data_IF_050327387649
#
_entry.id   IF_050327387649
#
_cell.length_a   1.000
_cell.length_b   1.000
_cell.length_c   1.000
_cell.angle_alpha   90.00
_cell.angle_beta   90.00
_cell.angle_gamma   90.00
#
_symmetry.space_group_name_H-M   'P 1'
#
loop_
_entity.id
_entity.type
_entity.pdbx_description
1 polymer ?
#
# COMPACT_ATOMS: atom_id res chain seq x y z
N UNK A 1 -25.69 6.77 16.00
CA UNK A 1 -25.92 6.01 14.52
C UNK A 1 -25.18 4.47 14.39
N UNK A 2 -25.88 3.82 13.87
CA UNK A 2 -25.33 2.52 13.60
C UNK A 2 -24.68 2.56 13.03
N UNK A 3 -22.85 1.98 13.43
CA UNK A 3 -22.19 2.54 12.53
C UNK A 3 -21.01 0.70 12.38
N UNK A 4 -21.67 -0.60 12.12
CA UNK A 4 -21.17 -1.49 11.70
C UNK A 4 -22.02 -1.66 10.24
N UNK A 5 -21.37 -0.85 9.33
CA UNK A 5 -20.75 -1.06 7.98
C UNK A 5 -19.88 -2.29 7.67
N UNK A 6 -20.78 -3.54 7.71
CA UNK A 6 -20.08 -4.82 7.42
C UNK A 6 -20.01 -4.84 5.57
N UNK A 7 -18.43 -4.51 5.97
CA UNK A 7 -17.94 -4.48 4.47
C UNK A 7 -17.75 -6.49 3.80
N UNK A 8 -17.99 -6.72 2.53
CA UNK A 8 -17.49 -7.82 1.80
C UNK A 8 -16.66 -8.22 1.15
N UNK A 9 -15.95 -6.94 0.64
CA UNK A 9 -15.27 -7.44 -0.08
C UNK A 9 -14.20 -5.93 -0.15
N UNK A 10 -12.85 -6.04 -0.41
CA UNK A 10 -12.08 -5.28 -0.46
C UNK A 10 -11.56 -5.56 -1.87
N UNK A 11 -10.70 -4.51 -2.50
CA UNK A 11 -9.51 -4.49 -3.65
C UNK A 11 -8.60 -3.95 -3.14
N UNK A 12 -7.12 -4.24 -3.48
CA UNK A 12 -6.08 -3.30 -3.00
C UNK A 12 -5.34 -3.04 -4.35
N UNK A 13 -4.68 -1.51 -4.53
CA UNK A 13 -4.85 -1.22 -6.01
C UNK A 13 -3.07 -0.26 -5.71
N UNK A 14 -2.07 -0.62 -6.44
CA UNK A 14 -0.93 0.22 -5.68
C UNK A 14 0.12 0.02 -6.45
N UNK A 15 1.58 0.11 -5.79
CA UNK A 15 2.91 -0.52 -6.00
C UNK A 15 3.20 -1.30 -4.81
N UNK A 16 4.49 -1.27 -4.81
CA UNK A 16 5.30 -2.00 -3.33
C UNK A 16 4.88 -2.14 -2.33
N UNK A 17 4.44 -0.97 -2.05
CA UNK A 17 4.01 -0.41 -0.56
C UNK A 17 2.41 -1.35 -0.18
N UNK A 18 1.85 -1.35 -1.29
CA UNK A 18 0.31 -1.77 -1.10
C UNK A 18 0.77 -3.80 -1.36
N UNK A 19 1.83 -3.90 -2.38
CA UNK A 19 2.09 -5.49 -2.48
C UNK A 19 2.84 -6.22 -1.04
N UNK A 20 3.21 -5.63 -0.09
CA UNK A 20 3.32 -5.44 1.04
C UNK A 20 4.60 -6.00 1.52
N UNK A 21 5.58 -5.71 0.16
CA UNK A 21 6.98 -5.36 0.13
C UNK A 21 8.15 -5.22 2.19
N UNK A 22 8.64 -6.12 2.17
CA UNK A 22 9.40 -6.34 3.22
C UNK A 22 8.33 -7.21 4.48
N UNK A 23 7.23 -7.76 4.07
CA UNK A 23 6.83 -8.60 5.34
C UNK A 23 6.70 -10.11 4.35
N UNK A 24 7.73 -10.67 4.73
CA UNK A 24 8.12 -11.92 3.24
C UNK A 24 7.25 -12.90 4.56
N UNK A 25 6.71 -13.86 4.12
CA UNK A 25 6.09 -15.25 4.28
C UNK A 25 6.83 -16.24 4.00
N UNK A 26 6.98 -17.22 4.65
CA UNK A 26 8.10 -18.53 5.08
C UNK A 26 7.84 -18.71 3.52
N UNK A 27 6.69 -18.89 2.60
CA UNK A 27 6.60 -19.69 1.10
C UNK A 27 7.15 -18.47 0.13
N UNK A 28 7.65 -17.15 0.64
CA UNK A 28 8.57 -16.45 -0.16
C UNK A 28 7.36 -15.49 -0.45
N UNK A 29 6.32 -15.20 -0.55
CA UNK A 29 5.09 -14.35 -0.43
C UNK A 29 5.33 -12.97 0.16
N UNK A 30 4.57 -12.00 -0.01
CA UNK A 30 4.20 -10.54 0.45
C UNK A 30 3.30 -10.52 1.10
N UNK A 31 2.81 -10.27 2.56
CA UNK A 31 1.74 -10.26 2.99
C UNK A 31 1.24 -8.83 3.29
N UNK A 32 1.76 -8.17 4.09
CA UNK A 32 1.62 -6.50 3.89
C UNK A 32 0.64 -6.24 4.76
N UNK A 33 0.11 -4.31 4.42
CA UNK A 33 -0.75 -4.39 5.31
C UNK A 33 -2.04 -4.52 4.64
N UNK A 34 -2.61 -4.99 3.57
CA UNK A 34 -3.78 -4.71 2.72
C UNK A 34 -3.85 -6.23 3.07
N UNK A 35 -3.18 -7.69 3.14
CA UNK A 35 -3.76 -8.82 3.52
C UNK A 35 -3.63 -8.58 5.21
N UNK A 36 -3.00 -7.94 6.05
CA UNK A 36 -3.26 -7.86 7.68
C UNK A 36 -4.72 -7.09 7.41
N UNK A 37 -5.41 -5.81 6.69
CA UNK A 37 -6.67 -5.33 6.88
C UNK A 37 -7.82 -6.54 6.01
N UNK A 38 -7.63 -7.44 4.98
CA UNK A 38 -8.21 -8.18 4.30
C UNK A 38 -8.83 -9.42 5.56
N UNK A 39 -7.88 -9.64 6.06
CA UNK A 39 -8.05 -11.08 7.24
C UNK A 39 -8.77 -10.54 8.38
N UNK A 40 -8.89 -8.91 8.55
CA UNK A 40 -9.57 -8.58 9.62
C UNK A 40 -11.04 -8.24 9.04
N UNK A 41 -11.41 -7.71 7.88
CA UNK A 41 -12.40 -7.44 7.47
C UNK A 41 -13.46 -8.85 7.38
N UNK A 42 -12.51 -9.81 6.79
CA UNK A 42 -12.59 -11.09 6.16
C UNK A 42 -13.23 -11.95 7.67
N UNK A 43 -12.62 -11.99 8.90
CA UNK A 43 -13.26 -12.24 9.93
C UNK A 43 -14.72 -11.44 10.76
N UNK A 44 -15.23 -10.76 9.98
CA UNK A 44 -16.81 -10.23 10.83
C UNK A 44 -17.68 -10.47 9.59
N UNK A 45 -17.13 -11.25 8.05
CA UNK A 45 -17.78 -11.31 6.68
C UNK A 45 -18.06 -12.58 6.42
N UNK A 46 -18.67 -13.74 6.79
CA UNK A 46 -18.71 -14.68 6.10
C UNK A 46 -18.58 -14.95 4.45
N UNK A 47 -17.58 -15.56 3.48
CA UNK A 47 -17.84 -15.12 1.88
C UNK A 47 -16.99 -14.03 1.93
N UNK A 48 -16.41 -13.33 2.51
CA UNK A 48 -15.44 -12.05 1.92
C UNK A 48 -14.32 -12.61 1.28
N UNK A 49 -14.51 -11.19 -0.28
CA UNK A 49 -13.68 -11.76 -1.43
C UNK A 49 -13.10 -10.39 -0.93
N UNK A 50 -11.76 -10.71 -1.37
CA UNK A 50 -10.61 -9.98 -1.41
C UNK A 50 -9.44 -10.13 -2.78
N UNK A 51 -8.77 -9.06 -3.23
CA UNK A 51 -7.90 -9.23 -4.33
C UNK A 51 -7.09 -8.13 -4.34
N UNK A 52 -5.60 -8.28 -4.10
CA UNK A 52 -4.65 -7.39 -4.17
C UNK A 52 -4.32 -7.34 -5.97
N UNK A 53 -3.88 -6.32 -6.51
CA UNK A 53 -3.90 -5.66 -7.66
C UNK A 53 -2.27 -5.07 -7.44
N UNK A 54 -1.61 -5.13 -6.98
CA UNK A 54 -0.65 -4.12 -6.61
C UNK A 54 0.71 -4.88 -7.33
N UNK A 55 1.57 -4.08 -7.98
CA UNK A 55 2.69 -4.77 -8.17
C UNK A 55 3.56 -3.44 -8.04
N UNK A 56 5.20 -3.90 -7.14
CA UNK A 56 6.01 -3.22 -6.86
C UNK A 56 6.94 -2.45 -7.93
N UNK A 57 7.64 -0.83 -7.30
CA UNK A 57 8.02 -0.38 -8.97
C UNK A 57 6.88 0.30 -9.61
N UNK A 58 5.87 -0.04 -9.20
CA UNK A 58 4.81 0.97 -10.66
C UNK A 58 4.56 2.03 -10.32
N UNK A 59 4.49 2.98 -11.86
CA UNK A 59 4.11 4.23 -11.27
C UNK A 59 2.80 4.54 -11.75
N UNK A 60 2.50 5.92 -11.14
CA UNK A 60 0.57 6.07 -11.68
C UNK A 60 0.28 5.57 -12.40
N UNK A 61 1.39 5.96 -13.73
CA UNK A 61 0.46 5.60 -15.44
C UNK A 61 0.50 4.05 -15.62
N UNK A 62 1.56 3.17 -15.06
CA UNK A 62 1.21 1.81 -14.66
C UNK A 62 -0.05 1.12 -13.74
N UNK A 63 -0.10 1.95 -13.39
CA UNK A 63 -1.35 2.08 -12.19
C UNK A 63 -2.68 1.79 -12.80
N UNK A 64 -2.68 3.06 -13.44
CA UNK A 64 -4.06 3.63 -14.10
C UNK A 64 -4.21 2.63 -15.15
N UNK A 65 -3.39 1.99 -16.13
CA UNK A 65 -3.47 1.52 -17.18
C UNK A 65 -3.66 0.15 -17.25
N UNK A 66 -3.10 -0.59 -16.00
CA UNK A 66 -2.88 -2.08 -15.87
C UNK A 66 -4.29 -2.36 -14.78
N UNK A 67 -4.02 -2.08 -13.69
CA UNK A 67 -5.17 -1.98 -12.41
C UNK A 67 -6.21 -1.51 -12.56
N UNK A 68 -6.60 -0.32 -12.58
CA UNK A 68 -7.74 0.26 -12.54
C UNK A 68 -8.96 0.07 -13.13
N UNK A 69 -8.55 -0.56 -14.23
CA UNK A 69 -9.45 -1.04 -15.39
C UNK A 69 -10.21 -2.36 -14.51
N UNK A 70 -9.07 -3.10 -14.43
CA UNK A 70 -9.87 -4.45 -13.27
C UNK A 70 -10.07 -4.51 -12.21
N UNK A 71 -9.65 -3.69 -11.56
CA UNK A 71 -10.13 -2.99 -10.13
C UNK A 71 -11.67 -2.67 -10.10
N UNK A 72 -11.87 -1.95 -10.86
CA UNK A 72 -13.18 -0.88 -11.20
C UNK A 72 -14.39 -2.07 -11.47
N UNK A 73 -14.31 -3.25 -12.65
CA UNK A 73 -14.67 -4.01 -12.95
C UNK A 73 -15.15 -5.24 -11.76
N UNK A 74 -14.46 -5.11 -10.62
CA UNK A 74 -14.86 -6.10 -9.45
C UNK A 74 -16.20 -5.60 -8.80
N UNK A 75 -15.99 -4.23 -8.42
CA UNK A 75 -17.62 -4.02 -8.47
C UNK A 75 -17.03 -4.11 -6.42
N UNK A 76 -16.14 -3.85 -5.99
CA UNK A 76 -15.65 -4.41 -4.46
C UNK A 76 -16.36 -2.86 -3.42
N UNK A 77 -16.66 -3.21 -2.56
CA UNK A 77 -16.94 -2.13 -1.17
C UNK A 77 -16.17 -1.55 -0.94
N UNK A 78 -15.03 -2.10 -0.68
CA UNK A 78 -13.64 -1.10 -0.37
C UNK A 78 -12.96 -0.92 -1.59
N UNK A 79 -11.74 0.17 -1.87
CA UNK A 79 -11.08 -0.11 -3.52
C UNK A 79 -10.07 0.73 -2.37
N UNK A 80 -8.68 0.46 -2.13
CA UNK A 80 -7.77 1.27 -1.42
C UNK A 80 -6.27 1.51 -3.06
N UNK A 81 -6.14 2.79 -3.05
CA UNK A 81 -5.52 3.45 -4.06
C UNK A 81 -4.20 4.05 -3.54
N UNK A 82 -3.00 3.32 -3.65
CA UNK A 82 -1.69 4.10 -3.39
C UNK A 82 -1.12 4.49 -4.63
N UNK A 83 -0.66 5.39 -5.38
CA UNK A 83 0.43 5.29 -6.45
C UNK A 83 1.09 6.54 -6.17
N UNK A 84 1.97 7.39 -7.05
CA UNK A 84 2.46 8.50 -7.48
C UNK A 84 3.41 9.09 -7.02
N UNK A 85 3.68 8.23 -5.71
CA UNK A 85 5.00 8.34 -4.49
C UNK A 85 6.51 7.88 -5.71
N UNK A 86 6.02 7.16 -6.09
CA UNK A 86 7.46 6.24 -6.71
C UNK A 86 7.81 7.55 -7.94
N UNK A 87 6.67 8.40 -8.58
CA UNK A 87 6.96 9.35 -9.84
C UNK A 87 7.82 10.02 -8.82
N UNK A 88 6.93 10.40 -7.98
CA UNK A 88 8.11 12.21 -7.30
C UNK A 88 9.30 12.28 -7.05
N UNK A 89 9.87 10.57 -6.65
CA UNK A 89 10.95 10.70 -6.03
C UNK A 89 11.84 10.43 -7.57
N UNK A 90 11.64 10.51 -8.67
CA UNK A 90 12.21 10.14 -10.34
C UNK A 90 12.56 11.88 -10.29
N UNK A 91 14.18 12.06 -11.01
CA UNK A 91 14.46 13.16 -11.36
C UNK A 91 14.02 13.87 -12.19
N UNK A 92 12.97 13.43 -13.25
CA UNK A 92 12.57 13.39 -14.45
C UNK A 92 10.94 13.38 -14.38
N UNK A 93 10.62 13.50 -12.99
CA UNK A 93 9.18 13.83 -12.46
C UNK A 93 8.50 14.83 -13.22
N UNK A 94 7.49 14.41 -13.92
CA UNK A 94 6.05 15.92 -14.38
C UNK A 94 4.97 15.52 -13.28
N UNK A 95 5.12 16.17 -12.43
CA UNK A 95 4.01 16.37 -11.60
C UNK A 95 2.44 16.78 -12.13
N UNK A 96 2.36 17.36 -13.38
CA UNK A 96 1.49 17.47 -13.82
C UNK A 96 0.54 16.48 -14.62
N UNK A 97 1.62 15.78 -15.00
CA UNK A 97 1.02 14.07 -15.58
C UNK A 97 0.94 13.39 -14.40
N UNK A 98 1.71 13.64 -13.53
CA UNK A 98 1.49 12.54 -11.93
C UNK A 98 0.09 13.06 -11.55
N UNK A 99 -0.53 14.02 -11.68
CA UNK A 99 -1.81 14.80 -11.20
C UNK A 99 -2.71 13.94 -11.84
N UNK A 100 -2.53 14.33 -13.60
CA UNK A 100 -3.78 13.71 -14.10
C UNK A 100 -4.42 12.33 -14.29
N UNK A 101 -3.00 11.85 -14.16
CA UNK A 101 -3.14 10.18 -14.18
C UNK A 101 -4.04 9.84 -12.60
N UNK A 102 -2.78 10.17 -11.54
CA UNK A 102 -4.22 9.92 -10.29
C UNK A 102 -5.45 10.20 -10.29
N UNK A 103 -5.93 11.47 -10.93
CA UNK A 103 -7.25 12.33 -10.85
C UNK A 103 -8.28 11.14 -12.05
N UNK A 104 -7.48 10.22 -13.14
CA UNK A 104 -7.96 9.89 -13.87
C UNK A 104 -8.46 8.00 -13.20
N UNK A 105 -7.34 7.97 -11.92
CA UNK A 105 -7.85 6.66 -11.46
C UNK A 105 -8.73 6.75 -10.51
N UNK A 106 -9.27 7.84 -9.97
CA UNK A 106 -10.11 8.14 -8.42
C UNK A 106 -11.41 8.43 -9.47
N UNK A 107 -11.49 8.98 -10.43
CA UNK A 107 -12.57 9.19 -11.36
C UNK A 107 -13.34 7.58 -12.19
N UNK A 108 -12.20 6.64 -11.97
CA UNK A 108 -12.91 5.56 -12.45
C UNK A 108 -13.32 4.78 -11.69
N UNK A 109 -12.30 4.93 -10.78
CA UNK A 109 -12.71 3.97 -9.25
C UNK A 109 -13.65 4.18 -8.08
N UNK A 110 -13.56 5.36 -7.85
CA UNK A 110 -14.69 5.83 -7.11
C UNK A 110 -16.19 5.75 -7.25
N UNK A 111 -16.78 6.03 -8.72
CA UNK A 111 -17.93 5.22 -8.68
C UNK A 111 -18.05 3.89 -9.09
N UNK A 112 -17.15 3.13 -9.17
CA UNK A 112 -17.67 1.55 -9.34
C UNK A 112 -17.11 0.94 -7.81
N UNK A 113 -17.05 1.78 -6.55
CA UNK A 113 -17.04 0.77 -5.52
C UNK A 113 -17.63 1.62 -4.30
N UNK A 114 -18.27 0.98 -3.07
CA UNK A 114 -18.70 1.68 -2.08
C UNK A 114 -17.71 2.01 -1.23
N UNK A 115 -16.63 2.31 -1.11
CA UNK A 115 -15.84 3.24 -0.84
C UNK A 115 -14.34 3.13 -1.33
N UNK A 116 -14.44 4.42 -1.46
CA UNK A 116 -12.06 4.59 -2.07
C UNK A 116 -12.31 5.09 -0.96
N UNK A 117 -10.67 4.41 -0.88
CA UNK A 117 -9.91 4.84 0.25
C UNK A 117 -8.44 5.08 -0.69
N UNK A 118 -7.77 7.08 -0.53
CA UNK A 118 -6.93 7.00 -0.61
C UNK A 118 -5.50 7.27 0.64
N UNK A 119 -4.48 7.53 0.61
CA UNK A 119 -4.00 7.51 1.32
C UNK A 119 -2.01 8.55 1.22
N UNK A 120 -2.08 9.60 1.82
CA UNK A 120 -0.82 10.43 2.10
C UNK A 120 0.27 9.23 2.81
N UNK A 121 0.73 8.98 2.18
CA UNK A 121 1.71 7.75 2.16
C UNK A 121 3.07 8.01 2.87
N UNK A 122 2.91 7.03 3.92
CA UNK A 122 4.37 7.40 5.18
C UNK A 122 5.29 7.67 4.32
N UNK A 123 6.61 8.43 5.12
CA UNK A 123 7.94 8.69 4.57
C UNK A 123 8.89 8.73 5.67
N UNK A 124 9.90 7.81 5.56
CA UNK A 124 10.90 7.59 6.66
C UNK A 124 12.09 9.42 6.79
N UNK A 125 12.06 9.53 8.08
CA UNK A 125 12.44 11.10 7.82
C UNK A 125 13.94 10.77 7.70
N UNK A 126 14.58 11.72 6.97
CA UNK A 126 16.35 11.93 6.65
C UNK A 126 16.38 13.01 5.59
N UNK A 127 17.50 13.25 5.31
CA UNK A 127 17.81 14.64 4.58
C UNK A 127 17.39 14.07 2.25
N UNK A 128 17.17 12.94 2.45
CA UNK A 128 16.80 12.63 1.27
C UNK A 128 15.66 12.30 1.15
N UNK A 129 14.61 12.94 1.84
CA UNK A 129 12.93 12.65 1.62
C UNK A 129 12.92 14.87 1.67
N UNK A 130 13.57 14.78 2.82
CA UNK A 130 13.68 16.51 2.45
C UNK A 130 13.77 17.43 1.21
N UNK A 131 15.08 16.53 0.53
CA UNK A 131 14.66 17.21 -0.98
C UNK A 131 13.24 17.02 -2.20
N UNK A 132 12.85 15.57 -1.77
CA UNK A 132 11.43 15.26 -2.43
C UNK A 132 10.19 16.06 -1.64
N UNK A 133 10.20 16.32 -1.00
CA UNK A 133 8.90 16.90 0.20
C UNK A 133 7.83 18.47 -0.46
N UNK A 134 8.86 18.94 -1.26
CA UNK A 134 7.71 19.54 -2.16
C UNK A 134 6.83 18.75 -3.26
N UNK A 135 7.38 17.91 -3.44
CA UNK A 135 6.05 17.34 -5.26
C UNK A 135 5.72 16.05 -3.98
N UNK A 136 5.98 16.22 -2.76
CA UNK A 136 5.50 14.71 -1.91
C UNK A 136 4.38 15.61 -1.21
N UNK A 137 4.25 16.72 -0.81
CA UNK A 137 3.29 18.09 -0.57
C UNK A 137 2.32 18.31 -1.66
N UNK A 138 2.54 18.20 -2.91
CA UNK A 138 1.48 18.42 -3.67
C UNK A 138 1.38 17.75 -4.59
N UNK A 139 1.51 16.25 -4.19
CA UNK A 139 0.97 15.27 -4.25
C UNK A 139 -0.28 14.96 -3.28
N UNK A 140 -0.41 14.82 -2.38
CA UNK A 140 -0.96 14.85 -1.16
C UNK A 140 -2.25 15.91 -0.82
N UNK A 141 -1.73 17.33 -1.15
CA UNK A 141 -2.82 18.49 -1.43
C UNK A 141 -3.68 17.73 -2.47
N UNK A 142 -3.26 17.33 -3.67
CA UNK A 142 -4.30 16.52 -4.59
C UNK A 142 -5.05 15.29 -4.56
N UNK A 143 -4.60 14.51 -3.40
CA UNK A 143 -4.91 13.82 -2.97
C UNK A 143 -6.07 14.09 -2.13
N UNK A 144 -6.40 14.85 -1.21
CA UNK A 144 -7.18 15.78 -0.40
C UNK A 144 -8.14 15.96 -1.32
N UNK A 145 -7.73 16.99 -2.26
CA UNK A 145 -8.53 17.53 -2.91
C UNK A 145 -9.92 16.61 -3.70
N UNK A 146 -9.14 15.58 -4.49
CA UNK A 146 -9.97 14.62 -5.16
C UNK A 146 -10.67 13.86 -4.35
N UNK A 147 -10.20 13.28 -3.23
CA UNK A 147 -10.93 13.13 -1.72
C UNK A 147 -12.17 14.05 -1.80
N UNK A 148 -11.71 15.30 -1.50
CA UNK A 148 -13.23 16.27 -1.26
C UNK A 148 -14.52 16.32 -2.11
N UNK A 149 -14.04 16.18 -3.61
CA UNK A 149 -14.49 15.83 -4.99
C UNK A 149 -15.25 14.53 -5.13
N UNK A 150 -14.71 13.37 -4.32
CA UNK A 150 -15.17 12.48 -5.06
C UNK A 150 -16.07 11.48 -3.67
N UNK A 151 -16.07 12.13 -2.64
CA UNK A 151 -16.46 11.50 -1.60
C UNK A 151 -15.25 10.09 -0.60
N UNK A 152 -14.28 10.57 -1.22
CA UNK A 152 -13.18 9.11 -1.10
C UNK A 152 -12.64 9.69 0.52
N UNK A 153 -12.08 8.60 1.54
CA UNK A 153 -11.55 8.24 2.32
C UNK A 153 -10.41 8.96 2.60
N UNK A 154 -9.33 9.70 3.22
CA UNK A 154 -7.67 9.90 3.33
C UNK A 154 -7.19 9.29 4.34
N UNK A 155 -6.06 7.96 4.49
CA UNK A 155 -5.37 7.75 5.61
C UNK A 155 -4.15 8.42 5.49
N UNK A 156 -3.99 9.50 6.66
CA UNK A 156 -2.77 10.28 6.45
C UNK A 156 -1.63 10.06 7.83
N UNK A 157 -1.06 8.80 6.60
CA UNK A 157 0.02 8.01 6.93
C UNK A 157 1.55 9.11 7.25
N UNK A 158 1.37 9.99 6.37
CA UNK A 158 2.46 11.04 6.41
C UNK A 158 2.85 11.89 7.48
N UNK A 159 1.46 12.58 7.97
CA UNK A 159 1.54 12.83 9.07
C UNK A 159 1.64 12.56 10.40
N UNK A 160 2.10 11.21 10.31
CA UNK A 160 1.90 10.44 11.84
C UNK A 160 3.26 10.20 12.13
N UNK A 161 4.04 10.73 12.91
CA UNK A 161 5.03 10.57 13.96
C UNK A 161 5.83 9.50 13.90
N UNK A 162 5.05 8.75 14.36
CA UNK A 162 5.33 7.58 14.35
C UNK A 162 5.83 6.60 13.56
N UNK A 163 5.41 6.75 12.05
CA UNK A 163 5.81 6.15 10.76
C UNK A 163 6.62 6.97 10.20
N UNK A 164 7.33 7.96 10.89
CA UNK A 164 8.76 8.02 10.45
C UNK A 164 10.06 7.58 11.36
N UNK A 165 9.31 6.84 12.32
CA UNK A 165 10.33 6.21 13.64
C UNK A 165 11.53 4.83 12.08
N UNK A 166 12.72 5.23 11.95
CA UNK A 166 13.26 4.13 10.93
C UNK A 166 13.28 2.73 11.60
N UNK A 167 12.80 2.48 12.85
CA UNK A 167 12.30 1.36 13.18
C UNK A 167 11.90 0.64 12.24
N UNK A 168 10.36 1.18 11.56
CA UNK A 168 9.28 0.27 10.77
C UNK A 168 10.20 0.68 9.84
N UNK A 169 11.03 1.13 9.56
CA UNK A 169 11.18 0.58 7.98
C UNK A 169 12.39 -0.45 7.79
N UNK A 170 12.67 -1.38 6.81
CA UNK A 170 13.17 -2.60 6.35
C UNK A 170 14.66 -2.09 6.54
N UNK A 171 15.16 -2.79 5.96
CA UNK A 171 16.84 -2.61 5.89
C UNK A 171 17.23 -1.74 4.23
N UNK A 172 16.00 -1.90 3.40
CA UNK A 172 16.25 -1.19 2.64
C UNK A 172 15.25 0.20 2.46
N UNK A 173 15.54 0.52 4.00
CA UNK A 173 14.73 1.93 4.27
C UNK A 173 14.19 2.36 3.23
N UNK A 174 12.94 2.30 2.68
CA UNK A 174 12.07 2.08 1.87
C UNK A 174 10.72 1.90 1.91
N UNK A 175 10.67 0.58 2.13
CA UNK A 175 9.34 -0.15 2.91
C UNK A 175 9.73 -0.48 4.02
N UNK A 176 8.40 -0.76 4.98
CA UNK A 176 7.87 -0.61 5.83
C UNK A 176 8.55 -2.21 6.32
N UNK A 177 8.59 -2.49 7.53
CA UNK A 177 8.41 -3.85 8.72
C UNK A 177 7.20 -4.15 8.30
N UNK A 178 6.86 -5.64 9.43
CA UNK A 178 5.71 -6.41 9.70
C UNK A 178 5.47 -5.34 10.13
N UNK A 179 5.65 -4.68 11.45
CA UNK A 179 5.21 -3.62 12.59
C UNK A 179 4.39 -2.24 12.04
N UNK A 180 5.18 -1.96 11.38
CA UNK A 180 4.47 -0.99 10.30
C UNK A 180 3.62 -1.11 9.09
N UNK A 181 3.64 -2.22 8.74
CA UNK A 181 2.27 -2.72 7.65
C UNK A 181 1.19 -2.97 9.07
N UNK A 182 1.49 -3.63 9.95
CA UNK A 182 0.54 -3.77 11.04
C UNK A 182 -0.26 -2.52 11.35
N UNK A 183 0.58 -1.22 12.12
CA UNK A 183 -0.15 -0.26 12.02
C UNK A 183 -0.92 0.67 10.46
N UNK A 184 -0.40 0.18 9.88
CA UNK A 184 -0.92 0.75 8.22
C UNK A 184 -2.51 -0.04 8.29
N UNK A 185 -2.76 -1.41 8.89
CA UNK A 185 -3.63 -2.23 8.50
C UNK A 185 -4.75 -1.39 9.21
N UNK A 186 -4.52 -1.18 10.98
CA UNK A 186 -4.84 0.02 11.72
C UNK A 186 -5.17 1.14 11.16
N UNK A 187 -4.75 2.05 10.70
CA UNK A 187 -4.62 3.14 10.04
C UNK A 187 -6.15 3.59 9.36
N UNK A 188 -6.04 2.07 8.64
CA UNK A 188 -6.91 2.24 6.86
C UNK A 188 -8.22 1.77 7.93
N UNK A 189 -8.67 0.32 8.96
CA UNK A 189 -9.38 -0.26 9.69
C UNK A 189 -10.19 1.09 10.63
N UNK A 190 -9.26 2.07 11.16
CA UNK A 190 -9.94 3.02 11.80
C UNK A 190 -10.69 4.18 10.70
N UNK A 191 -9.89 4.43 9.90
CA UNK A 191 -10.58 5.10 8.96
C UNK A 191 -11.51 4.60 7.98
N UNK A 192 -11.85 3.25 7.97
CA UNK A 192 -13.12 2.80 7.37
C UNK A 192 -14.53 2.76 8.69
N UNK A 193 -14.08 3.42 9.85
CA UNK A 193 -14.89 3.26 11.37
C UNK A 193 -14.97 2.55 11.48
N UNK A 194 -14.58 1.79 11.66
CA UNK A 194 -14.32 0.34 12.52
C UNK A 194 -13.78 0.50 13.70
N UNK A 195 -14.22 0.00 15.15
CA UNK A 195 -13.77 0.56 16.16
C UNK A 195 -12.20 0.05 16.68
N UNK A 196 -11.33 0.64 16.93
CA UNK A 196 -9.86 0.63 17.08
C UNK A 196 -9.44 -0.28 17.99
N UNK A 197 -8.65 -1.25 17.87
CA UNK A 197 -7.79 -2.32 18.17
C UNK A 197 -6.61 -1.86 19.04
N UNK A 198 -6.05 -0.70 18.95
CA UNK A 198 -4.64 -0.06 19.21
C UNK A 198 -4.78 1.39 18.74
N UNK A 199 -3.44 2.20 18.93
CA UNK A 199 -3.37 2.98 18.73
C UNK A 199 -2.37 2.93 17.87
N UNK A 200 -2.37 2.85 16.81
CA UNK A 200 -1.23 2.76 15.58
C UNK A 200 -0.24 4.07 15.41
N UNK A 201 -0.73 4.99 16.58
CA UNK A 201 -0.14 6.37 16.15
C UNK A 201 0.81 6.70 17.33
N UNK A 202 0.97 5.55 18.11
CA UNK A 202 1.87 5.71 19.27
C UNK A 202 3.42 5.23 19.19
N UNK A 203 3.86 6.47 20.03
CA UNK A 203 5.42 5.80 19.63
C UNK A 203 6.11 4.42 19.86
N UNK A 204 6.94 3.67 19.57
CA UNK A 204 7.42 2.53 19.54
C UNK A 204 8.18 2.50 20.46
N UNK A 205 7.61 1.67 21.96
CA UNK A 205 8.49 2.04 22.70
C UNK A 205 10.05 1.50 22.55
N UNK A 206 10.84 2.14 23.66
CA UNK A 206 11.83 2.33 24.11
C UNK A 206 12.93 1.24 23.90
N UNK A 207 14.06 1.33 22.56
CA UNK A 207 14.52 0.09 22.22
C UNK A 207 15.90 0.53 22.62
N UNK A 208 16.68 -0.16 22.66
CA UNK A 208 18.25 -0.04 22.86
C UNK A 208 18.96 0.87 21.69
N UNK A 209 19.88 1.33 22.13
CA UNK A 209 20.43 1.80 21.29
C UNK A 209 21.45 1.53 20.52
N UNK A 210 21.31 1.89 19.13
CA UNK A 210 22.46 1.16 17.95
C UNK A 210 23.26 1.71 18.48
N UNK A 211 24.35 0.98 18.19
CA UNK A 211 25.92 2.18 18.91
C UNK A 211 26.74 2.38 16.72
N UNK A 212 26.63 3.52 17.35
CA UNK A 212 27.69 4.10 15.56
C UNK A 212 28.30 3.34 14.92
N UNK A 213 29.17 2.38 15.28
CA UNK A 213 29.62 1.63 14.47
C UNK A 213 28.77 0.41 13.69
N UNK A 214 27.97 -0.02 14.32
CA UNK A 214 26.67 -0.89 13.71
C UNK A 214 25.81 -0.60 12.89
N UNK A 215 25.45 1.26 13.02
CA UNK A 215 24.75 1.81 12.08
C UNK A 215 25.74 2.37 10.57
N UNK A 216 27.28 2.08 11.02
CA UNK A 216 27.92 2.66 9.35
C UNK A 216 28.15 1.51 9.05
N UNK A 217 28.08 0.04 9.23
CA UNK A 217 28.38 -0.84 8.85
C UNK A 217 26.94 -1.18 8.22
N UNK A 218 26.12 -0.62 8.58
CA UNK A 218 24.54 -0.97 8.28
C UNK A 218 24.50 0.14 6.73
N UNK A 219 24.66 1.10 7.26
CA UNK A 219 25.17 2.21 5.94
C UNK A 219 25.62 1.77 4.74
N UNK A 220 26.64 1.18 4.74
CA UNK A 220 27.80 0.36 3.49
C UNK A 220 27.22 -0.46 3.32
N UNK A 221 26.01 -1.64 3.83
CA UNK A 221 25.92 -2.35 2.99
C UNK A 221 24.62 -2.34 2.32
N UNK A 222 23.57 -0.88 3.01
CA UNK A 222 22.38 -0.32 2.28
C UNK A 222 22.85 0.34 1.04
N UNK A 223 23.92 0.66 1.19
CA UNK A 223 24.71 1.23 -0.11
C UNK A 223 24.55 0.55 -1.58
N UNK A 224 25.49 -0.52 -0.92
CA UNK A 224 25.73 -1.69 -1.88
C UNK A 224 24.55 -2.87 -2.05
N UNK A 225 23.62 -3.35 -1.27
CA UNK A 225 22.45 -4.30 -1.80
C UNK A 225 21.25 -3.92 -2.49
N UNK A 226 20.97 -2.14 -1.36
CA UNK A 226 19.55 -1.90 -2.10
C UNK A 226 19.58 -0.58 -2.73
N UNK A 227 20.32 0.46 -2.44
CA UNK A 227 20.45 1.41 -3.16
C UNK A 227 21.56 1.42 -4.89
N UNK A 228 22.72 0.87 -4.56
CA UNK A 228 23.27 0.89 -5.67
C UNK A 228 22.52 0.03 -7.11
N UNK A 229 21.83 -1.12 -7.11
CA UNK A 229 20.73 -1.70 -7.93
C UNK A 229 19.48 -0.88 -8.11
N UNK A 230 18.99 -0.40 -6.95
CA UNK A 230 17.99 0.39 -7.33
C UNK A 230 18.42 1.64 -8.38
N UNK A 231 19.42 2.38 -8.20
CA UNK A 231 19.65 3.58 -9.04
C UNK A 231 20.34 2.81 -10.13
N UNK A 232 21.03 1.45 -10.10
CA UNK A 232 20.93 0.70 -11.63
C UNK A 232 19.86 0.68 -12.65
N UNK A 233 19.45 -0.16 -11.83
CA UNK A 233 17.82 -0.29 -12.56
C UNK A 233 17.40 1.28 -12.99
N UNK A 234 17.20 2.25 -12.11
CA UNK A 234 16.65 3.66 -12.83
C UNK A 234 17.45 4.46 -13.91
N UNK A 235 18.83 4.05 -13.90
CA UNK A 235 19.48 4.10 -15.24
C UNK A 235 19.32 3.42 -16.14
N UNK A 236 19.07 2.23 -16.53
CA UNK A 236 18.89 1.55 -17.44
C UNK A 236 17.14 1.18 -17.58
N UNK A 237 16.18 1.98 -17.05
CA UNK A 237 14.55 2.25 -16.94
C UNK A 237 14.09 0.61 -16.69
N UNK A 238 14.92 -0.10 -16.12
CA UNK A 238 14.31 -1.38 -15.95
C UNK A 238 13.17 -1.17 -14.41
N UNK A 239 12.65 -1.67 -14.25
CA UNK A 239 11.49 -1.95 -12.58
C UNK A 239 11.73 -3.28 -12.17
N UNK A 240 11.79 -3.49 -10.68
CA UNK A 240 11.60 -4.81 -10.18
C UNK A 240 10.33 -5.70 -10.10
N UNK A 241 9.29 -4.52 -11.02
CA UNK A 241 7.64 -4.87 -10.87
C UNK A 241 7.89 -5.47 -12.55
N UNK A 242 9.19 -5.30 -13.60
CA UNK A 242 8.76 -5.85 -15.03
C UNK A 242 8.84 -7.60 -14.97
N UNK A 243 7.62 -7.65 -16.18
CA UNK A 243 7.72 -9.02 -16.04
C UNK A 243 5.98 -9.44 -15.09
N UNK A 244 6.00 -8.96 -13.98
CA UNK A 244 5.19 -9.19 -12.67
C UNK A 244 3.91 -8.93 -13.05
N UNK A 245 2.83 -9.75 -12.36
CA UNK A 245 1.20 -9.66 -12.36
C UNK A 245 0.79 -9.15 -11.08
N UNK A 246 -0.05 -8.36 -10.31
CA UNK A 246 -0.92 -8.79 -8.87
C UNK A 246 -0.88 -10.22 -8.45
N UNK A 247 -1.05 -10.12 -7.20
CA UNK A 247 -1.25 -11.78 -6.35
C UNK A 247 -2.40 -12.43 -7.11
N UNK A 248 -3.74 -11.46 -7.34
CA UNK A 248 -4.89 -11.64 -7.62
C UNK A 248 -5.41 -11.64 -9.04
N UNK A 249 -4.47 -11.54 -9.93
CA UNK A 249 -4.70 -11.27 -11.40
C UNK A 249 -3.71 -12.22 -12.51
N UNK A 250 -4.63 -12.88 -12.95
CA UNK A 250 -4.32 -14.08 -13.93
C UNK A 250 -3.95 -13.23 -15.82
N UNK A 251 -2.61 -13.53 -15.64
CA UNK A 251 -2.11 -13.06 -16.92
C UNK A 251 -2.68 -13.29 -17.98
N UNK A 252 -2.48 -14.72 -18.15
CA UNK A 252 -3.16 -15.71 -19.48
C UNK A 252 -4.66 -15.02 -19.73
N UNK A 253 -5.26 -14.58 -18.86
CA UNK A 253 -6.86 -14.48 -18.94
C UNK A 253 -7.14 -13.15 -19.05
N UNK A 254 -6.12 -12.15 -18.64
CA UNK A 254 -6.02 -10.63 -18.71
C UNK A 254 -7.45 -10.45 -17.57
N UNK A 255 -7.65 -11.20 -16.28
CA UNK A 255 -8.17 -11.02 -15.59
C UNK A 255 -8.44 -10.93 -14.18
N UNK A 256 -8.33 -10.05 -13.09
CA UNK A 256 -8.28 -9.84 -11.78
C UNK A 256 -9.32 -11.42 -11.64
N UNK A 257 -8.85 -11.99 -10.54
CA UNK A 257 -9.78 -12.92 -9.78
C UNK A 257 -10.25 -12.92 -7.99
N UNK A 258 -11.25 -13.40 -7.29
CA UNK A 258 -11.73 -12.78 -6.24
C UNK A 258 -10.91 -14.26 -5.49
N UNK A 259 -9.88 -13.85 -4.21
CA UNK A 259 -9.77 -14.75 -3.12
C UNK A 259 -10.84 -14.87 -1.93
N UNK A 260 -11.14 -15.96 -1.21
CA UNK A 260 -11.81 -15.98 0.32
C UNK A 260 -11.24 -16.48 1.07
N UNK A 261 -11.26 -16.62 2.60
CA UNK A 261 -11.01 -16.84 3.51
C UNK A 261 -11.27 -18.76 3.29
N UNK A 262 -9.90 -19.86 3.49
CA UNK A 262 -9.97 -21.21 3.25
C UNK A 262 -10.63 -21.94 4.39
N UNK A 263 -10.83 -21.34 5.69
CA UNK A 263 -11.31 -21.35 6.80
C UNK A 263 -12.50 -20.98 6.95
N UNK A 264 -13.61 -20.65 6.54
CA UNK A 264 -14.97 -20.11 7.25
C UNK A 264 -15.60 -20.05 8.09
N UNK A 265 -15.07 -20.95 9.08
CA UNK A 265 -15.51 -22.10 10.47
C UNK A 265 -14.99 -21.08 11.76
N UNK A 266 -13.64 -20.56 11.35
CA UNK A 266 -12.39 -20.05 12.03
C UNK A 266 -12.19 -18.64 11.43
N UNK A 267 -12.98 -17.86 11.69
CA UNK A 267 -12.62 -16.09 10.92
C UNK A 267 -11.83 -15.64 11.86
N UNK A 268 -11.30 -15.99 13.30
CA UNK A 268 -10.85 -15.05 13.90
C UNK A 268 -9.11 -14.64 13.86
N UNK A 269 -8.83 -15.77 12.80
CA UNK A 269 -7.07 -15.82 11.96
C UNK A 269 -7.23 -16.04 10.95
N UNK A 270 -7.84 -15.59 9.59
CA UNK A 270 -7.45 -15.47 8.28
C UNK A 270 -6.34 -15.51 8.01
N UNK A 271 -5.37 -16.79 7.70
CA UNK A 271 -3.49 -16.52 7.33
C UNK A 271 -4.34 -17.36 5.82
N UNK A 272 -5.11 -18.13 5.65
CA UNK A 272 -4.33 -18.71 3.89
C UNK A 272 -6.41 -18.33 3.55
N UNK A 273 -6.20 -17.83 2.11
CA UNK A 273 -7.04 -17.43 0.99
C UNK A 273 -6.88 -18.57 -0.28
N UNK A 274 -8.09 -18.82 -0.68
CA UNK A 274 -8.80 -19.76 -1.43
C UNK A 274 -8.68 -19.02 -2.70
N UNK A 275 -8.68 -18.89 -4.05
CA UNK A 275 -9.26 -18.67 -5.60
C UNK A 275 -10.19 -18.90 -5.40
N UNK A 276 -11.67 -17.66 -5.52
CA UNK A 276 -12.71 -18.12 -6.08
C UNK A 276 -12.73 -18.27 -7.39
N UNK A 277 -13.42 -19.81 -8.24
CA UNK A 277 -13.88 -19.83 -9.32
C UNK A 277 -14.50 -18.89 -10.03
N UNK A 278 -14.54 -18.71 -11.38
CA UNK A 278 -15.82 -17.30 -11.89
C UNK A 278 -17.27 -17.97 -12.09
#
# INVERSE_FOLDING_TARGET
>A
MEMNATYTSFVAVGDSFTEGMSDLLPDGSYRGWADLLAGRLAALAPGFRYANLAVRGKLIGQIVDEQVGPAAAMGADVVTLVGGLNDTLRPSCDMGRVRARLEEAVERLAPSCGRLVLMRSPGRRGPVMERFRPRMEELFAHIDDLAGRHGAVVVDLYGAHALGDPRLWDVDRLHLTAEGHRRVAEAVWQALGLEPAEDWRAPLPPGARERWADRRLSDVRFARQHLGPWIGRRLTGRSSGDGRTGAHFSAELGKAFWVTPADHENLSSVTDWLRLEP
#
